data_IF_929017057314
#
_entry.id   IF_929017057314
#
_cell.length_a   1.000
_cell.length_b   1.000
_cell.length_c   1.000
_cell.angle_alpha   90.00
_cell.angle_beta   90.00
_cell.angle_gamma   90.00
#
_symmetry.space_group_name_H-M   'P 1'
#
loop_
_entity.id
_entity.type
_entity.pdbx_description
1 polymer ?
#
# COMPACT_ATOMS: atom_id res chain seq x y z
N UNK A 1 13.36 32.44 -5.30
CA UNK A 1 11.78 32.11 -4.28
C UNK A 1 12.55 31.73 -3.12
N UNK A 2 12.42 31.63 -1.55
CA UNK A 2 12.77 31.35 -1.02
C UNK A 2 12.11 29.62 -0.71
N UNK A 3 13.18 28.43 -0.80
CA UNK A 3 13.05 27.41 -0.87
C UNK A 3 11.62 27.11 0.74
N UNK A 4 10.46 26.22 0.49
CA UNK A 4 9.36 26.25 0.70
C UNK A 4 9.76 24.77 2.12
N UNK A 5 10.22 25.29 3.48
CA UNK A 5 11.07 24.26 4.24
C UNK A 5 9.97 22.86 4.24
N UNK A 6 10.63 21.49 3.50
CA UNK A 6 10.02 20.21 3.40
C UNK A 6 9.53 20.12 4.93
N UNK A 7 7.99 19.44 4.74
CA UNK A 7 7.64 18.67 6.16
C UNK A 7 8.08 17.90 6.82
N UNK A 8 8.21 17.77 7.83
CA UNK A 8 9.06 16.92 8.89
C UNK A 8 8.23 16.55 9.77
N UNK A 9 6.61 15.70 9.73
CA UNK A 9 5.92 15.21 10.73
C UNK A 9 6.30 14.13 11.81
N UNK A 10 7.23 13.30 10.89
CA UNK A 10 8.24 12.49 11.53
C UNK A 10 9.09 12.51 12.79
N UNK A 11 9.58 13.85 12.55
CA UNK A 11 10.58 14.38 13.80
C UNK A 11 9.66 15.52 14.51
N UNK A 12 8.74 15.34 14.74
CA UNK A 12 7.65 16.39 15.18
C UNK A 12 8.17 16.19 16.94
N UNK A 13 8.29 17.16 17.77
CA UNK A 13 9.38 16.93 19.41
C UNK A 13 8.13 16.84 20.03
N UNK A 14 6.64 16.97 19.50
CA UNK A 14 5.83 16.69 20.32
C UNK A 14 5.43 15.22 20.64
N UNK A 15 4.76 14.46 21.85
CA UNK A 15 4.04 13.57 22.33
C UNK A 15 2.68 13.38 21.49
N UNK A 16 2.33 12.28 21.40
CA UNK A 16 1.01 12.10 20.27
C UNK A 16 -0.11 12.83 20.94
N UNK A 17 -0.09 12.83 22.07
CA UNK A 17 -1.39 13.34 23.23
C UNK A 17 -1.34 14.74 22.73
N UNK A 18 -0.40 15.56 22.50
CA UNK A 18 -0.17 17.09 22.74
C UNK A 18 -0.56 17.54 21.11
N UNK A 19 -0.50 16.70 20.49
CA UNK A 19 -0.23 17.44 18.55
C UNK A 19 -1.34 17.99 18.32
N UNK A 20 -1.32 19.13 17.61
CA UNK A 20 -2.14 19.92 16.89
C UNK A 20 -3.02 18.83 15.83
N UNK A 21 -2.47 17.74 15.43
CA UNK A 21 -3.13 16.63 13.94
C UNK A 21 -3.44 15.90 14.63
N UNK A 22 -3.94 15.97 16.26
CA UNK A 22 -4.76 14.99 16.74
C UNK A 22 -5.78 15.83 17.33
N UNK A 23 -6.13 16.86 17.70
CA UNK A 23 -7.49 17.35 18.48
C UNK A 23 -7.60 18.53 17.28
N UNK A 24 -7.11 19.53 16.79
CA UNK A 24 -7.06 20.35 15.64
C UNK A 24 -6.53 21.73 16.77
N UNK A 25 -6.18 21.64 18.00
CA UNK A 25 -6.10 22.83 19.08
C UNK A 25 -4.97 22.55 19.77
N UNK A 26 -4.00 21.68 19.92
CA UNK A 26 -2.44 21.33 20.25
C UNK A 26 -1.16 21.65 19.39
N UNK A 27 -0.36 21.38 20.15
CA UNK A 27 1.35 21.98 20.12
C UNK A 27 1.51 21.79 18.51
N UNK A 28 2.28 22.49 17.69
CA UNK A 28 2.77 22.36 16.91
C UNK A 28 4.45 23.06 16.69
N UNK A 29 5.02 22.71 15.56
CA UNK A 29 5.89 22.96 15.17
C UNK A 29 5.85 23.93 14.39
N UNK A 30 7.16 25.43 13.95
CA UNK A 30 6.56 26.48 13.24
C UNK A 30 6.11 26.28 11.58
N UNK A 31 6.96 25.05 11.31
CA UNK A 31 7.19 24.88 10.12
C UNK A 31 5.94 23.56 10.23
N UNK A 32 4.85 22.96 10.81
CA UNK A 32 3.95 22.57 11.00
C UNK A 32 2.61 22.66 9.35
N UNK A 33 3.04 21.35 8.86
CA UNK A 33 2.08 21.85 7.25
C UNK A 33 0.61 21.68 7.78
N UNK A 34 0.04 21.00 8.64
CA UNK A 34 -0.90 21.99 9.52
C UNK A 34 -1.62 23.30 9.85
N UNK A 35 -0.54 23.90 10.27
CA UNK A 35 -0.64 25.26 10.43
C UNK A 35 -0.42 26.17 8.68
N UNK A 36 0.99 25.62 8.00
CA UNK A 36 1.44 26.67 7.39
C UNK A 36 0.55 26.36 5.79
N UNK A 37 -0.15 25.60 5.30
CA UNK A 37 -1.26 24.43 4.29
C UNK A 37 -2.06 24.88 5.03
N UNK A 38 -2.83 26.05 5.18
CA UNK A 38 -4.06 25.63 5.49
C UNK A 38 -5.25 25.90 4.18
N UNK A 39 -4.52 26.86 2.98
CA UNK A 39 -5.27 26.75 1.91
C UNK A 39 -5.34 25.13 1.48
N UNK A 40 -4.43 24.51 1.26
CA UNK A 40 -4.36 23.23 0.79
C UNK A 40 -5.04 22.07 1.74
N UNK A 41 -5.21 22.43 3.14
CA UNK A 41 -6.03 21.47 3.83
C UNK A 41 -7.84 22.14 3.65
N UNK A 42 -7.95 23.24 2.92
CA UNK A 42 -8.93 23.15 2.15
C UNK A 42 -9.44 22.58 0.79
N UNK A 43 -8.77 22.79 0.04
CA UNK A 43 -8.63 21.87 -1.03
C UNK A 43 -8.65 20.36 -0.76
N UNK A 44 -7.93 19.52 -0.25
CA UNK A 44 -8.16 18.45 0.29
C UNK A 44 -9.26 17.85 1.08
N UNK A 45 -10.03 19.14 1.28
CA UNK A 45 -11.06 18.81 2.50
C UNK A 45 -12.96 18.70 1.59
N UNK A 46 -12.18 19.35 0.48
CA UNK A 46 -13.16 19.04 -0.62
C UNK A 46 -13.31 18.06 -1.99
N UNK A 47 -11.82 17.70 -2.30
CA UNK A 47 -11.74 16.37 -2.67
C UNK A 47 -11.56 15.46 -2.05
N UNK A 48 -11.98 15.52 -0.70
CA UNK A 48 -12.32 14.04 0.15
C UNK A 48 -14.02 14.49 0.43
N UNK A 49 -14.57 15.32 -0.09
CA UNK A 49 -16.17 15.57 0.43
C UNK A 49 -16.69 15.52 -1.21
N UNK A 50 -15.60 15.48 -2.32
CA UNK A 50 -16.28 14.77 -3.57
C UNK A 50 -16.94 13.38 -3.75
N UNK A 51 -17.97 13.69 -4.70
CA UNK A 51 -18.87 11.97 -4.59
C UNK A 51 -17.93 10.74 -4.69
N UNK A 52 -17.03 11.01 -6.05
CA UNK A 52 -16.01 10.31 -6.16
C UNK A 52 -15.49 9.43 -4.96
N UNK A 53 -15.03 10.08 -3.74
CA UNK A 53 -14.05 9.94 -2.88
C UNK A 53 -14.87 9.78 -0.87
N UNK A 54 -15.57 10.09 -1.22
CA UNK A 54 -16.44 10.69 -0.04
C UNK A 54 -16.46 9.11 1.08
N UNK A 55 -17.82 8.43 -0.18
CA UNK A 55 -17.72 7.20 0.97
C UNK A 55 -16.81 6.53 0.39
N UNK A 56 -15.83 6.00 -0.23
CA UNK A 56 -14.41 5.48 -0.16
C UNK A 56 -14.12 5.94 1.09
N UNK A 57 -13.63 6.80 1.75
CA UNK A 57 -13.23 7.87 2.79
C UNK A 57 -13.82 7.38 4.10
N UNK A 58 -15.42 7.77 3.57
CA UNK A 58 -16.20 6.99 5.04
C UNK A 58 -15.87 5.74 5.29
N UNK A 59 -16.20 4.36 4.07
CA UNK A 59 -16.05 2.94 4.47
C UNK A 59 -14.80 2.40 4.86
N UNK A 60 -13.75 3.49 4.38
CA UNK A 60 -12.27 2.91 4.94
C UNK A 60 -11.91 3.67 6.58
N UNK A 61 -12.57 4.98 6.85
CA UNK A 61 -12.93 4.94 8.34
C UNK A 61 -13.18 4.10 9.61
N UNK A 62 -14.68 3.50 8.44
CA UNK A 62 -15.24 2.75 9.48
C UNK A 62 -14.91 1.31 9.41
N UNK A 63 -13.90 1.41 8.33
CA UNK A 63 -13.26 -0.58 8.89
C UNK A 63 -11.74 0.21 9.94
N UNK A 64 -11.38 0.94 9.83
CA UNK A 64 -10.03 1.68 10.71
C UNK A 64 -10.76 1.56 12.40
N UNK A 65 -11.98 2.14 11.94
CA UNK A 65 -12.76 1.58 13.52
C UNK A 65 -12.94 0.12 13.83
N UNK A 66 -13.16 -0.56 13.35
CA UNK A 66 -14.19 -2.27 13.33
C UNK A 66 -13.04 -3.15 13.40
N UNK A 67 -11.54 -2.35 13.41
CA UNK A 67 -10.04 -3.37 13.14
C UNK A 67 -9.91 -3.59 14.61
N UNK A 68 -10.31 -2.50 16.11
CA UNK A 68 -9.99 -2.14 16.93
C UNK A 68 -11.28 -2.93 18.03
N UNK A 69 -11.07 -3.32 19.08
CA UNK A 69 -11.85 -3.48 20.03
C UNK A 69 -11.30 -3.00 21.47
N UNK A 70 -12.09 -2.29 22.38
CA UNK A 70 -11.73 -1.53 23.37
C UNK A 70 -11.93 -0.57 23.79
N UNK A 71 -12.50 0.25 22.23
CA UNK A 71 -12.92 1.28 22.04
C UNK A 71 -13.84 2.58 23.17
N UNK A 72 -14.17 1.82 23.88
CA UNK A 72 -15.24 2.14 24.80
C UNK A 72 -14.34 3.44 25.96
N UNK A 73 -13.23 2.47 26.16
CA UNK A 73 -12.54 3.05 27.15
C UNK A 73 -11.46 3.84 26.86
N UNK A 74 -11.72 4.32 25.59
CA UNK A 74 -10.81 5.59 24.90
C UNK A 74 -9.26 5.12 23.98
N UNK A 75 -8.65 5.89 23.63
CA UNK A 75 -7.88 5.45 22.50
C UNK A 75 -6.23 4.83 23.39
N UNK A 76 -6.01 4.72 24.23
CA UNK A 76 -4.78 4.35 25.15
C UNK A 76 -5.31 2.51 25.69
N UNK A 77 -6.65 1.93 25.44
CA UNK A 77 -7.69 1.05 25.56
C UNK A 77 -7.64 -0.03 24.47
N UNK A 78 -7.22 0.81 23.28
CA UNK A 78 -7.82 -0.34 21.63
C UNK A 78 -6.30 -1.44 21.76
N UNK A 79 -7.11 -2.42 21.07
CA UNK A 79 -6.31 -3.30 20.68
C UNK A 79 -6.84 -4.07 19.29
N UNK A 80 -5.78 -4.65 18.67
CA UNK A 80 -6.21 -5.18 17.05
C UNK A 80 -7.10 -6.09 17.55
N UNK A 81 -7.90 -6.58 16.35
CA UNK A 81 -8.75 -7.60 15.79
C UNK A 81 -8.57 -8.53 14.77
N UNK A 82 -8.44 -8.15 14.48
CA UNK A 82 -8.25 -8.46 12.94
C UNK A 82 -6.55 -8.19 12.11
N UNK A 83 -6.56 -9.86 11.21
CA UNK A 83 -5.64 -9.55 10.09
C UNK A 83 -6.29 -8.46 8.92
N UNK A 84 -5.04 -8.13 8.68
CA UNK A 84 -5.59 -7.40 6.97
C UNK A 84 -6.01 -7.85 5.97
N UNK A 85 -5.84 -9.28 5.97
CA UNK A 85 -6.63 -9.78 5.18
C UNK A 85 -8.19 -9.84 5.23
N UNK A 86 -8.46 -10.14 6.55
CA UNK A 86 -9.98 -9.64 7.05
C UNK A 86 -10.58 -8.20 6.69
N UNK A 87 -9.44 -7.51 7.03
CA UNK A 87 -10.07 -6.08 6.66
C UNK A 87 -9.99 -5.68 5.66
N UNK A 88 -9.18 -6.59 4.68
CA UNK A 88 -9.71 -5.93 2.78
C UNK A 88 -10.95 -7.01 2.85
N UNK A 89 -11.63 -7.77 3.34
CA UNK A 89 -13.13 -8.82 2.97
C UNK A 89 -14.13 -7.90 3.16
N UNK A 90 -13.87 -7.25 4.52
CA UNK A 90 -14.84 -6.68 5.17
C UNK A 90 -14.95 -5.22 4.47
N UNK A 91 -14.14 -4.36 4.47
CA UNK A 91 -13.91 -3.01 3.84
C UNK A 91 -14.54 -3.33 1.72
N UNK A 92 -14.13 -4.62 1.05
CA UNK A 92 -14.59 -4.57 -0.03
C UNK A 92 -16.75 -4.88 0.21
N UNK A 93 -16.72 -5.69 1.27
CA UNK A 93 -18.19 -5.44 1.39
C UNK A 93 -18.86 -4.70 1.54
N UNK A 94 -18.39 -3.82 2.52
CA UNK A 94 -18.64 -2.40 2.81
C UNK A 94 -19.33 -1.52 1.98
N UNK A 95 -18.20 -1.80 0.47
CA UNK A 95 -18.00 -1.18 -0.38
C UNK A 95 -19.32 -1.53 -1.44
N UNK A 96 -19.63 -3.16 -1.09
CA UNK A 96 -20.80 -3.26 -2.44
C UNK A 96 -19.86 -3.66 -3.56
N UNK A 97 -18.77 -3.98 -3.18
CA UNK A 97 -17.48 -5.05 -4.27
C UNK A 97 -17.74 -5.93 -4.84
N UNK A 98 -18.07 -6.64 -5.81
CA UNK A 98 -18.30 -8.17 -6.00
C UNK A 98 -16.78 -9.00 -6.52
N UNK A 99 -16.46 -7.58 -7.62
CA UNK A 99 -15.40 -8.15 -8.69
C UNK A 99 -14.03 -7.78 -8.09
N UNK A 100 -13.26 -8.34 -7.08
CA UNK A 100 -12.00 -7.97 -7.22
C UNK A 100 -10.72 -8.49 -7.65
N UNK A 101 -9.89 -7.85 -8.01
CA UNK A 101 -8.23 -7.95 -8.50
C UNK A 101 -6.79 -8.34 -7.85
N UNK A 102 -6.58 -9.71 -7.76
CA UNK A 102 -5.59 -10.19 -6.80
C UNK A 102 -4.28 -10.11 -7.93
N UNK A 103 -3.39 -8.72 -7.31
CA UNK A 103 -2.15 -8.61 -8.59
C UNK A 103 -0.52 -8.77 -7.64
N UNK A 104 -0.06 -10.00 -7.80
CA UNK A 104 0.85 -10.76 -7.51
C UNK A 104 2.43 -10.86 -8.09
N UNK A 105 3.28 -11.09 -7.70
CA UNK A 105 4.75 -11.17 -7.74
C UNK A 105 4.31 -12.78 -7.96
N UNK A 106 5.22 -13.51 -9.28
CA UNK A 106 5.28 -14.85 -9.45
C UNK A 106 6.09 -16.12 -7.93
N UNK A 107 7.07 -14.79 -7.40
CA UNK A 107 7.61 -15.26 -6.23
C UNK A 107 6.41 -15.96 -5.22
N UNK A 108 5.33 -15.11 -5.01
CA UNK A 108 4.07 -15.28 -3.97
C UNK A 108 3.29 -16.31 -4.83
N UNK A 109 3.21 -16.77 -6.11
CA UNK A 109 1.83 -17.78 -6.55
C UNK A 109 1.20 -19.04 -5.65
N UNK A 110 2.16 -19.70 -4.72
CA UNK A 110 1.24 -20.33 -3.58
C UNK A 110 0.47 -19.22 -2.76
N UNK A 111 1.08 -18.52 -2.07
CA UNK A 111 0.40 -17.68 -1.12
C UNK A 111 -0.41 -17.07 -1.89
N UNK A 112 -0.49 -16.16 -3.01
CA UNK A 112 -1.76 -15.60 -3.57
C UNK A 112 -3.13 -16.67 -4.56
N UNK A 113 -2.70 -18.35 -4.35
CA UNK A 113 -3.67 -19.34 -4.79
C UNK A 113 -4.56 -19.41 -3.45
N UNK A 114 -4.00 -19.33 -2.09
CA UNK A 114 -4.71 -18.93 -0.43
C UNK A 114 -5.43 -17.81 -0.54
N UNK A 115 -4.49 -16.47 -0.68
CA UNK A 115 -4.96 -15.66 -1.04
C UNK A 115 -6.69 -14.95 -1.85
N UNK A 116 -6.33 -15.88 -2.70
CA UNK A 116 -7.87 -16.15 -4.11
C UNK A 116 -8.91 -17.03 -3.89
N UNK A 117 -8.93 -18.28 -2.68
CA UNK A 117 -9.49 -18.91 -2.36
C UNK A 117 -10.58 -18.18 -0.90
N UNK A 118 -9.59 -17.92 -0.43
CA UNK A 118 -10.22 -16.80 0.69
C UNK A 118 -11.08 -15.61 0.18
N UNK A 119 -10.62 -14.90 -0.51
CA UNK A 119 -11.61 -13.69 -1.28
C UNK A 119 -12.97 -14.76 -1.64
N UNK A 120 -12.91 -15.75 -2.72
CA UNK A 120 -13.74 -16.39 -3.81
C UNK A 120 -14.90 -17.27 -2.15
N UNK A 121 -14.21 -17.74 -1.35
CA UNK A 121 -14.56 -18.21 -0.37
C UNK A 121 -15.91 -17.20 0.36
N UNK A 122 -15.12 -16.05 0.12
CA UNK A 122 -16.27 -14.79 0.79
C UNK A 122 -17.08 -13.90 -0.02
N UNK A 123 -17.32 -14.73 -1.28
CA UNK A 123 -18.51 -14.36 -2.27
C UNK A 123 -18.37 -13.24 -3.47
N UNK A 124 -16.75 -13.12 -3.22
CA UNK A 124 -16.06 -12.04 -4.49
C UNK A 124 -15.88 -12.99 -5.66
N UNK A 125 -15.88 -12.71 -6.97
CA UNK A 125 -15.64 -12.98 -8.49
C UNK A 125 -13.65 -12.59 -8.04
N UNK A 126 -12.73 -12.97 -8.48
CA UNK A 126 -11.40 -12.89 -8.44
C UNK A 126 -10.35 -13.03 -9.55
N UNK A 127 -10.41 -11.95 -10.59
CA UNK A 127 -9.25 -11.47 -11.34
C UNK A 127 -7.91 -11.64 -10.55
N UNK A 128 -7.48 -12.78 -11.07
CA UNK A 128 -6.01 -13.09 -10.43
C UNK A 128 -4.88 -12.81 -11.69
N UNK A 129 -3.60 -11.76 -11.50
CA UNK A 129 -2.65 -11.72 -12.57
C UNK A 129 -1.34 -11.72 -11.85
N UNK A 130 -0.18 -12.68 -12.51
CA UNK A 130 1.05 -12.68 -12.26
C UNK A 130 1.74 -11.75 -12.79
N UNK A 131 2.84 -11.19 -11.76
CA UNK A 131 4.23 -10.12 -12.66
C UNK A 131 4.35 -10.58 -13.82
N UNK A 132 4.18 -11.70 -14.45
CA UNK A 132 4.88 -12.36 -15.52
C UNK A 132 4.15 -12.94 -16.82
N UNK A 133 3.20 -11.88 -16.59
CA UNK A 133 1.88 -11.89 -17.89
C UNK A 133 2.29 -11.54 -19.35
N UNK A 134 2.10 -12.11 -20.30
CA UNK A 134 2.99 -11.60 -21.17
C UNK A 134 4.27 -12.44 -21.64
N UNK A 135 4.94 -13.02 -20.72
CA UNK A 135 5.86 -13.61 -21.33
C UNK A 135 6.85 -12.79 -22.02
N UNK A 136 7.31 -11.40 -21.98
CA UNK A 136 7.83 -10.28 -22.44
C UNK A 136 9.15 -10.85 -22.19
N UNK A 137 10.10 -10.29 -22.87
CA UNK A 137 11.69 -10.48 -22.68
C UNK A 137 12.29 -8.82 -21.47
N UNK A 138 13.36 -8.89 -20.50
CA UNK A 138 13.87 -7.82 -20.34
C UNK A 138 14.47 -7.05 -21.25
N UNK A 139 14.78 -7.57 -22.59
CA UNK A 139 15.90 -6.68 -23.56
C UNK A 139 15.02 -5.86 -23.99
N UNK A 140 13.71 -5.77 -23.80
CA UNK A 140 12.59 -4.82 -24.24
C UNK A 140 13.04 -3.68 -23.28
N UNK A 141 13.35 -3.62 -22.10
CA UNK A 141 13.85 -2.68 -21.04
C UNK A 141 15.61 -2.30 -21.22
N UNK A 142 15.98 -2.85 -22.19
CA UNK A 142 17.77 -2.34 -22.80
C UNK A 142 18.36 -3.05 -21.31
N UNK A 143 17.57 -3.83 -20.47
CA UNK A 143 18.51 -4.57 -19.61
C UNK A 143 19.11 -5.50 -20.48
N UNK A 144 20.60 -5.19 -20.08
CA UNK A 144 21.99 -6.38 -20.81
C UNK A 144 21.65 -7.89 -19.84
N UNK A 145 22.20 -8.84 -20.88
CA UNK A 145 22.43 -10.18 -19.94
C UNK A 145 22.48 -10.49 -18.72
N UNK A 146 24.01 -9.68 -18.12
CA UNK A 146 24.55 -9.46 -16.91
C UNK A 146 23.87 -9.00 -15.71
N UNK A 147 23.19 -8.05 -15.62
CA UNK A 147 22.17 -7.38 -15.39
C UNK A 147 20.83 -8.28 -14.86
N UNK A 148 20.83 -9.05 -15.54
CA UNK A 148 19.36 -9.95 -15.32
C UNK A 148 19.66 -10.62 -13.86
N UNK A 149 18.54 -11.39 -13.63
CA UNK A 149 18.12 -11.97 -11.61
C UNK A 149 19.44 -13.46 -12.44
N UNK A 150 18.66 -14.50 -13.87
CA UNK A 150 19.69 -15.11 -14.19
C UNK A 150 20.01 -14.83 -15.41
N UNK A 151 21.66 -14.81 -15.01
CA UNK A 151 22.58 -14.27 -16.24
C UNK A 151 22.97 -15.10 -17.47
N UNK A 152 22.43 -16.62 -17.32
CA UNK A 152 22.73 -17.51 -17.99
C UNK A 152 21.43 -18.05 -19.12
N UNK A 153 20.24 -17.20 -18.93
CA UNK A 153 19.05 -17.63 -19.25
C UNK A 153 19.03 -16.74 -20.55
N UNK A 154 18.32 -17.67 -21.68
CA UNK A 154 18.48 -17.29 -22.89
C UNK A 154 17.22 -15.92 -23.34
N UNK A 155 16.40 -16.13 -22.37
CA UNK A 155 15.24 -15.54 -22.11
C UNK A 155 15.03 -15.35 -20.55
N UNK A 156 14.84 -14.11 -19.67
CA UNK A 156 14.18 -13.78 -18.74
C UNK A 156 13.08 -12.78 -19.01
N UNK A 157 11.85 -13.42 -18.73
CA UNK A 157 10.88 -12.42 -18.88
C UNK A 157 10.68 -11.44 -17.81
N UNK A 158 10.63 -10.10 -18.14
CA UNK A 158 10.40 -8.81 -17.30
C UNK A 158 8.63 -8.83 -16.51
N UNK A 159 8.97 -8.83 -15.15
CA UNK A 159 7.78 -8.39 -14.63
C UNK A 159 7.02 -6.88 -15.31
N UNK A 160 5.78 -7.05 -15.44
CA UNK A 160 4.75 -5.99 -16.16
C UNK A 160 3.78 -5.39 -15.68
N UNK A 161 3.89 -4.59 -14.56
CA UNK A 161 2.96 -4.27 -13.77
C UNK A 161 1.79 -3.46 -14.59
N UNK A 162 2.25 -2.76 -15.20
CA UNK A 162 1.63 -1.91 -17.01
C UNK A 162 0.66 -3.24 -16.99
N UNK A 163 1.01 -4.17 -17.71
CA UNK A 163 -0.05 -5.45 -18.53
C UNK A 163 -0.68 -6.24 -16.90
N UNK A 164 -0.23 -6.29 -16.02
CA UNK A 164 -1.10 -6.29 -14.90
C UNK A 164 -2.16 -5.45 -14.16
N UNK A 165 -2.03 -3.90 -14.48
CA UNK A 165 -2.88 -3.11 -14.37
C UNK A 165 -4.25 -3.10 -15.55
N UNK A 166 -3.67 -3.16 -16.81
CA UNK A 166 -4.73 -3.24 -18.20
C UNK A 166 -5.72 -4.87 -17.92
N UNK A 167 -4.50 -5.75 -17.72
CA UNK A 167 -5.39 -6.92 -17.47
C UNK A 167 -6.62 -7.16 -16.27
N UNK A 168 -6.23 -6.39 -15.63
CA UNK A 168 -7.54 -6.36 -14.16
C UNK A 168 -8.28 -5.32 -14.56
N UNK A 169 -8.22 -3.93 -15.35
CA UNK A 169 -9.59 -2.97 -16.15
C UNK A 169 -9.96 -4.36 -16.76
N UNK A 170 -9.68 -4.74 -18.19
CA UNK A 170 -9.79 -5.33 -18.48
C UNK A 170 -11.17 -6.31 -18.06
N UNK A 171 -10.73 -6.93 -16.91
CA UNK A 171 -11.84 -7.62 -16.12
C UNK A 171 -12.63 -6.99 -15.37
N UNK A 172 -12.63 -5.39 -15.58
CA UNK A 172 -13.67 -4.85 -14.47
C UNK A 172 -13.72 -5.07 -13.12
N UNK A 173 -12.44 -5.03 -12.59
CA UNK A 173 -11.99 -5.22 -11.37
C UNK A 173 -12.87 -3.86 -10.30
N UNK A 174 -13.51 -3.72 -9.23
CA UNK A 174 -14.07 -2.60 -8.50
C UNK A 174 -12.46 -2.49 -7.27
N UNK A 175 -12.05 -3.38 -7.17
CA UNK A 175 -10.96 -3.09 -6.25
C UNK A 175 -9.81 -4.44 -6.46
N UNK A 176 -8.28 -3.21 -5.90
CA UNK A 176 -7.17 -4.27 -6.15
C UNK A 176 -6.48 -4.67 -5.32
N UNK A 177 -6.21 -5.73 -5.07
CA UNK A 177 -5.33 -6.02 -3.81
C UNK A 177 -4.14 -6.85 -4.10
N UNK A 178 -2.52 -6.24 -3.95
CA UNK A 178 -1.10 -5.89 -4.14
C UNK A 178 -0.71 -7.20 -3.27
N UNK A 179 -0.16 -8.10 -3.72
CA UNK A 179 0.36 -9.47 -3.20
C UNK A 179 2.23 -9.35 -3.68
N UNK A 180 2.97 -8.70 -3.00
CA UNK A 180 4.18 -8.87 -3.16
C UNK A 180 4.96 -8.24 -4.05
N UNK A 181 4.17 -7.11 -4.05
CA UNK A 181 5.02 -6.39 -5.64
C UNK A 181 6.59 -5.92 -5.63
N UNK A 182 7.46 -5.85 -6.01
CA UNK A 182 8.61 -5.43 -6.25
C UNK A 182 8.66 -3.81 -6.02
N UNK A 183 9.55 -3.16 -5.27
CA UNK A 183 9.79 -1.47 -5.43
C UNK A 183 9.49 -1.10 -6.85
N UNK A 184 8.83 0.04 -7.17
CA UNK A 184 8.82 0.66 -8.47
C UNK A 184 7.57 -0.16 -9.33
N UNK A 185 7.36 -1.63 -8.95
CA UNK A 185 6.66 -2.20 -9.78
C UNK A 185 5.04 -1.71 -9.64
N UNK A 186 5.04 -1.77 -8.13
CA UNK A 186 3.79 -1.47 -7.53
C UNK A 186 3.07 -0.19 -7.79
N UNK A 187 3.98 0.99 -7.69
CA UNK A 187 4.07 2.61 -8.14
C UNK A 187 3.61 2.75 -9.81
N UNK A 188 3.92 1.42 -10.47
CA UNK A 188 3.88 1.41 -12.13
C UNK A 188 2.42 0.88 -12.14
N UNK A 189 1.81 -0.05 -11.39
CA UNK A 189 0.63 -0.70 -11.49
C UNK A 189 -0.74 0.10 -10.63
N UNK A 190 -0.27 1.06 -9.80
CA UNK A 190 -1.01 1.99 -9.33
C UNK A 190 -1.22 3.13 -10.23
N UNK A 191 -0.17 3.68 -11.18
CA UNK A 191 -0.32 4.44 -12.03
C UNK A 191 -1.29 3.92 -12.98
N UNK A 192 -1.69 2.66 -13.44
CA UNK A 192 -2.10 2.53 -14.82
C UNK A 192 -3.68 1.95 -14.48
N UNK A 193 -3.62 1.72 -13.40
CA UNK A 193 -4.95 0.79 -12.86
C UNK A 193 -6.09 1.85 -12.57
N UNK A 194 -7.11 1.39 -13.53
CA UNK A 194 -8.64 2.00 -12.90
C UNK A 194 -9.02 2.18 -11.75
N UNK A 195 -9.40 1.00 -11.42
CA UNK A 195 -9.74 1.20 -9.83
C UNK A 195 -9.05 1.05 -8.90
N UNK A 196 -9.18 1.91 -7.79
CA UNK A 196 -8.70 2.27 -6.45
C UNK A 196 -7.83 0.20 -5.97
N UNK A 197 -6.43 0.11 -5.34
CA UNK A 197 -6.42 -0.96 -4.58
C UNK A 197 -5.57 -0.77 -3.16
N UNK A 198 -5.23 -1.56 -2.91
CA UNK A 198 -4.69 -1.35 -1.24
C UNK A 198 -3.25 -2.54 -1.42
N UNK A 199 -2.34 -2.54 -0.68
CA UNK A 199 -1.74 -3.58 -0.80
C UNK A 199 -1.59 -4.44 0.88
N UNK A 200 -1.86 -5.58 -0.03
CA UNK A 200 -2.01 -6.88 1.36
C UNK A 200 -0.31 -6.92 1.73
N UNK A 201 0.65 -7.17 0.97
CA UNK A 201 1.73 -7.19 1.40
C UNK A 201 2.77 -6.71 0.24
N UNK A 202 4.30 -6.44 0.80
CA UNK A 202 5.18 -5.30 -0.13
C UNK A 202 6.09 -6.80 -0.37
N UNK A 203 6.73 -6.72 -1.57
CA UNK A 203 8.01 -7.48 -1.40
C UNK A 203 9.39 -7.05 -1.06
N UNK A 204 9.70 -7.99 0.14
CA UNK A 204 11.08 -8.44 1.03
C UNK A 204 11.09 -9.34 0.99
N UNK A 205 12.42 -10.01 -0.35
CA UNK A 205 13.10 -11.27 -0.09
C UNK A 205 13.69 -11.98 1.14
N UNK A 206 14.27 -11.10 1.94
CA UNK A 206 15.23 -11.17 3.01
C UNK A 206 14.43 -11.02 4.15
N UNK A 207 13.52 -10.59 4.28
CA UNK A 207 12.90 -10.38 5.42
C UNK A 207 11.57 -11.22 5.53
N UNK A 208 10.79 -12.41 4.55
CA UNK A 208 10.03 -12.84 4.55
C UNK A 208 8.14 -12.11 4.00
N UNK A 209 8.49 -10.96 3.05
CA UNK A 209 7.78 -9.53 3.18
C UNK A 209 7.61 -8.94 4.31
N UNK A 210 8.35 -8.76 5.51
CA UNK A 210 7.99 -8.39 6.36
C UNK A 210 9.30 -7.17 6.31
N UNK A 211 8.95 -5.97 6.07
CA UNK A 211 10.09 -5.06 5.66
C UNK A 211 10.55 -4.03 6.96
N UNK A 212 9.45 -3.97 7.62
CA UNK A 212 9.39 -3.25 8.62
C UNK A 212 10.11 -3.94 9.78
N UNK A 213 10.97 -5.38 10.25
CA UNK A 213 11.56 -6.31 10.71
C UNK A 213 12.94 -5.77 10.50
N UNK A 214 13.55 -5.15 9.90
CA UNK A 214 15.11 -4.19 9.58
C UNK A 214 14.55 -2.88 10.55
N UNK A 215 13.22 -1.79 10.25
CA UNK A 215 13.76 -0.73 11.03
C UNK A 215 13.56 -1.21 12.60
N UNK A 216 12.83 -1.77 13.10
CA UNK A 216 12.63 -2.59 14.11
C UNK A 216 13.75 -2.83 15.20
N UNK A 217 14.89 -3.04 14.27
CA UNK A 217 16.07 -3.59 14.73
C UNK A 217 17.36 -2.81 13.86
N UNK A 218 16.78 -1.26 13.59
CA UNK A 218 17.55 -0.02 13.49
C UNK A 218 18.66 -0.50 14.69
N UNK A 219 18.71 -0.20 15.66
CA UNK A 219 19.62 0.12 16.57
C UNK A 219 20.37 -1.02 16.85
N UNK A 220 20.22 -1.91 16.79
CA UNK A 220 20.91 -3.52 16.83
C UNK A 220 21.65 -3.97 15.43
N UNK A 221 20.74 -4.95 14.72
CA UNK A 221 21.41 -5.59 13.70
C UNK A 221 21.82 -5.09 12.25
N UNK A 222 20.40 -3.85 12.02
CA UNK A 222 20.18 -3.16 11.43
C UNK A 222 20.95 -1.64 11.13
N UNK A 223 22.21 -1.53 11.99
CA UNK A 223 22.26 -0.30 12.61
C UNK A 223 23.48 0.39 11.38
N UNK A 224 23.73 -0.59 10.41
CA UNK A 224 24.73 -0.26 9.40
C UNK A 224 23.79 0.81 8.26
N UNK A 225 22.44 0.94 8.61
CA UNK A 225 21.29 1.97 8.00
C UNK A 225 21.69 2.95 8.35
N UNK A 226 22.38 3.42 9.09
CA UNK A 226 22.83 4.95 9.70
C UNK A 226 23.87 5.60 9.40
N UNK A 227 24.06 5.15 8.46
CA UNK A 227 25.39 5.28 7.17
C UNK A 227 24.86 5.47 5.66
N UNK A 228 25.31 6.30 4.78
CA UNK A 228 24.76 5.93 3.33
C UNK A 228 24.87 4.88 3.21
N UNK A 229 24.29 4.06 2.09
CA UNK A 229 24.19 3.12 1.24
C UNK A 229 24.87 3.14 0.53
N UNK A 230 26.17 2.29 -0.20
CA UNK A 230 26.57 2.20 -1.21
C UNK A 230 25.79 2.54 -2.75
#
# INVERSE_FOLDING_TARGET
MPETPLPQCALCPFDWSERYCRTGKGKAPADCPSLRLRALTGQAREATLAPDNQEFARQASLQEAACYGGRQSGYGAVYPLKPRIVEIVEFARRMGYRRLGLVFCIGLRHEAAVVHEILATNGFDVASVSCKVGGQPKSLLGIAPQDQVDPGAAHETMCNPVLQAMVVNEAGTQFNVLLGLCVGHDSLFFKHAAAMGTVLAVKDRLLGHNPLAAIFQYESYYRYLKKPLP
#
